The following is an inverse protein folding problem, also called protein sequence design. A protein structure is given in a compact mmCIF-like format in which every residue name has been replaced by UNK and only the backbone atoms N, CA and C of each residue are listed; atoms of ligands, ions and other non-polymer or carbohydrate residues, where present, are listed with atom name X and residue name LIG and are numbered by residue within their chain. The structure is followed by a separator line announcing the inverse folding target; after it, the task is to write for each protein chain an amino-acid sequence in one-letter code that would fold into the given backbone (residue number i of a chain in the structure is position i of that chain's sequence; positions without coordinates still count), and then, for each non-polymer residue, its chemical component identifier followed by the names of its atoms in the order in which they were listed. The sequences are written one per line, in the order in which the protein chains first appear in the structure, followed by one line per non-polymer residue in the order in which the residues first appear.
data_IF_092748519205
#
_entry.id   IF_092748519205
#
_cell.length_a   1.000
_cell.length_b   1.000
_cell.length_c   1.000
_cell.angle_alpha   90.00
_cell.angle_beta   90.00
_cell.angle_gamma   90.00
#
_symmetry.space_group_name_H-M   'P 1'
#
loop_
_entity.id
_entity.type
_entity.pdbx_description
1 polymer ?
#
# COMPACT_ATOMS: atom_id res chain seq x y z
N UNK A 1 -17.52 19.10 -1.69
CA UNK A 1 -17.87 19.47 -3.11
C UNK A 1 -17.83 18.61 -3.99
N UNK A 2 -18.74 18.09 -4.57
CA UNK A 2 -18.83 17.14 -5.44
C UNK A 2 -17.94 17.80 -7.21
N UNK A 3 -16.95 17.07 -7.28
CA UNK A 3 -16.46 17.28 -8.69
C UNK A 3 -17.07 17.37 -9.59
N UNK A 4 -16.98 17.51 -11.19
CA UNK A 4 -17.16 17.37 -12.03
C UNK A 4 -16.88 16.22 -12.94
N UNK A 5 -17.42 15.05 -13.35
CA UNK A 5 -16.46 13.77 -13.89
C UNK A 5 -16.29 14.22 -15.09
N UNK A 6 -17.39 14.38 -16.02
CA UNK A 6 -16.77 14.63 -17.49
C UNK A 6 -16.02 15.86 -17.56
N UNK A 7 -15.70 17.17 -16.95
CA UNK A 7 -14.90 17.97 -16.72
C UNK A 7 -13.54 17.16 -16.70
N UNK A 8 -13.16 16.57 -15.89
CA UNK A 8 -11.91 15.74 -15.05
C UNK A 8 -11.29 15.05 -16.34
N UNK A 9 -12.48 14.04 -16.61
CA UNK A 9 -12.29 12.88 -17.77
C UNK A 9 -11.43 13.85 -19.50
N UNK A 10 -12.03 14.93 -19.51
CA UNK A 10 -12.09 16.03 -20.77
C UNK A 10 -10.62 16.84 -20.58
N UNK A 11 -10.49 17.26 -18.93
CA UNK A 11 -9.28 17.80 -18.96
C UNK A 11 -7.99 16.84 -18.83
N UNK A 12 -8.28 15.92 -18.13
CA UNK A 12 -7.10 14.93 -18.38
C UNK A 12 -6.61 14.24 -19.79
N UNK A 13 -7.87 14.33 -20.06
CA UNK A 13 -7.57 13.98 -21.76
C UNK A 13 -6.91 14.89 -22.86
N UNK A 14 -7.20 15.91 -22.69
CA UNK A 14 -6.29 16.99 -23.27
C UNK A 14 -4.75 17.24 -23.16
N UNK A 15 -4.70 16.98 -21.26
CA UNK A 15 -3.36 16.73 -20.77
C UNK A 15 -2.56 15.31 -21.53
N UNK A 16 -3.61 14.55 -21.55
CA UNK A 16 -2.43 13.15 -22.46
C UNK A 16 -1.91 13.30 -23.51
N UNK A 17 -3.12 13.99 -24.38
CA UNK A 17 -2.65 14.85 -25.52
C UNK A 17 -1.48 15.85 -25.85
N UNK A 18 -1.48 16.41 -25.33
CA UNK A 18 -0.35 17.85 -25.20
C UNK A 18 0.90 17.29 -24.57
N UNK A 19 1.03 16.34 -23.78
CA UNK A 19 2.24 16.21 -23.30
C UNK A 19 2.58 14.50 -23.21
N UNK A 20 4.09 14.69 -23.97
CA UNK A 20 4.63 13.39 -23.94
C UNK A 20 5.67 12.89 -22.20
N UNK A 21 4.71 12.80 -21.41
CA UNK A 21 4.97 12.67 -20.16
C UNK A 21 3.97 12.02 -19.38
N UNK A 22 3.64 10.28 -20.08
CA UNK A 22 2.48 9.59 -19.31
C UNK A 22 2.50 9.78 -17.61
N UNK A 23 3.72 10.05 -17.09
CA UNK A 23 4.20 9.89 -15.64
C UNK A 23 3.93 10.71 -14.78
N UNK A 24 4.31 12.02 -15.11
CA UNK A 24 3.66 13.22 -14.85
C UNK A 24 1.58 13.56 -14.31
N UNK A 25 1.42 13.14 -15.21
CA UNK A 25 -0.12 12.60 -15.54
C UNK A 25 -0.48 11.74 -14.32
N UNK A 26 -0.44 10.36 -14.66
CA UNK A 26 -0.28 9.52 -13.18
C UNK A 26 -0.38 10.07 -11.69
N UNK A 27 0.94 10.46 -11.95
CA UNK A 27 1.63 10.85 -10.40
C UNK A 27 0.65 12.07 -9.81
N UNK A 28 -0.29 13.09 -11.02
CA UNK A 28 -1.29 13.96 -10.35
C UNK A 28 -2.59 13.49 -10.21
N UNK A 29 -3.01 12.24 -10.69
CA UNK A 29 -4.01 11.48 -10.26
C UNK A 29 -3.83 10.97 -9.14
N UNK A 30 -2.66 10.49 -8.70
CA UNK A 30 -2.29 9.59 -7.84
C UNK A 30 -2.22 10.31 -6.52
N UNK A 31 -1.43 11.52 -6.78
CA UNK A 31 -2.12 13.37 -5.76
C UNK A 31 -2.92 13.29 -5.61
N UNK A 32 -4.07 13.03 -6.34
CA UNK A 32 -5.70 13.57 -5.91
C UNK A 32 -6.12 12.15 -4.79
N UNK A 33 -5.83 11.19 -5.46
CA UNK A 33 -6.15 9.77 -4.79
C UNK A 33 -5.89 9.73 -3.63
N UNK A 34 -4.61 9.89 -2.81
CA UNK A 34 -4.15 10.00 -2.10
C UNK A 34 -4.35 10.88 -1.02
N UNK A 35 -5.55 11.36 -1.19
CA UNK A 35 -6.08 12.32 -0.12
C UNK A 35 -7.09 11.74 0.83
N UNK A 36 -7.19 10.89 -0.07
CA UNK A 36 -8.25 9.72 1.11
C UNK A 36 -7.51 8.00 0.73
N UNK A 37 -6.73 8.13 1.79
CA UNK A 37 -6.05 6.87 1.60
C UNK A 37 -6.90 6.04 2.28
N UNK A 38 -7.52 5.50 3.01
CA UNK A 38 -8.65 4.51 3.78
C UNK A 38 -9.17 3.57 2.63
N UNK A 39 -9.74 4.78 1.78
CA UNK A 39 -10.44 3.92 0.61
C UNK A 39 -9.59 4.10 -0.76
N UNK A 40 -8.69 4.69 -1.34
CA UNK A 40 -7.92 4.70 -2.14
C UNK A 40 -6.63 4.64 -2.19
N UNK A 41 -6.28 4.50 -0.98
CA UNK A 41 -4.36 4.35 -0.73
C UNK A 41 -3.68 3.02 -1.42
N UNK A 42 -4.35 1.87 -1.00
CA UNK A 42 -4.08 0.75 -1.71
C UNK A 42 -4.20 0.58 -3.18
N UNK A 43 -5.69 0.99 -3.80
CA UNK A 43 -6.00 1.07 -5.33
C UNK A 43 -4.46 1.58 -5.69
N UNK A 44 -4.28 3.09 -5.29
CA UNK A 44 -3.32 4.02 -5.70
C UNK A 44 -1.55 3.16 -6.09
N UNK A 45 -1.38 2.33 -4.89
CA UNK A 45 -0.29 2.03 -5.18
C UNK A 45 -0.24 0.88 -6.48
N UNK A 46 -1.60 -0.26 -6.42
CA UNK A 46 -1.19 -1.05 -7.04
C UNK A 46 -1.50 -0.52 -8.51
N UNK A 47 -1.97 0.81 -8.90
CA UNK A 47 -2.68 0.99 -10.16
C UNK A 47 -1.10 1.70 -10.66
N UNK A 48 -0.37 2.71 -9.75
CA UNK A 48 1.15 3.31 -10.47
C UNK A 48 1.78 1.87 -10.85
N UNK A 49 2.05 0.91 -9.79
CA UNK A 49 2.92 0.07 -10.12
C UNK A 49 2.37 -0.67 -11.15
N UNK A 50 1.45 -0.90 -11.50
CA UNK A 50 1.28 -1.50 -12.41
C UNK A 50 1.40 -0.88 -13.77
N UNK A 51 1.49 0.44 -14.03
CA UNK A 51 1.55 1.27 -15.13
C UNK A 51 2.88 1.02 -15.51
N UNK A 52 4.03 1.63 -13.97
CA UNK A 52 5.04 1.18 -14.29
C UNK A 52 5.60 -0.29 -14.99
N UNK A 53 4.74 -1.42 -14.82
CA UNK A 53 5.33 -2.45 -15.00
C UNK A 53 5.21 -2.65 -16.99
N UNK A 54 4.32 -2.09 -17.34
CA UNK A 54 4.12 -2.09 -18.41
C UNK A 54 3.77 -1.25 -19.41
N UNK A 55 3.98 -0.24 -18.84
CA UNK A 55 4.12 1.95 -19.56
C UNK A 55 3.74 1.44 -21.10
N UNK A 56 2.80 1.14 -22.04
CA UNK A 56 1.77 1.30 -22.90
C UNK A 56 1.43 2.55 -23.32
N UNK A 57 1.70 3.51 -23.68
CA UNK A 57 0.93 4.56 -24.37
C UNK A 57 -0.11 4.35 -24.74
N UNK A 58 -0.85 3.63 -25.06
CA UNK A 58 -1.91 3.61 -25.99
C UNK A 58 -3.31 3.07 -24.53
N UNK A 59 -2.73 2.28 -23.48
CA UNK A 59 -3.34 2.37 -22.41
C UNK A 59 -3.80 3.25 -21.46
N UNK A 60 -2.66 4.45 -21.52
CA UNK A 60 -2.57 5.51 -20.72
C UNK A 60 -3.96 6.44 -20.16
N UNK A 61 -4.58 6.34 -21.34
CA UNK A 61 -6.11 6.78 -21.23
C UNK A 61 -6.88 5.90 -20.39
N UNK A 62 -6.75 4.11 -20.48
CA UNK A 62 -7.30 3.07 -20.00
C UNK A 62 -7.40 3.60 -18.48
N UNK A 63 -5.64 3.31 -17.89
CA UNK A 63 -5.43 3.80 -16.79
C UNK A 63 -5.53 4.98 -16.19
N UNK A 64 -5.86 6.06 -16.89
CA UNK A 64 -5.80 7.84 -16.35
C UNK A 64 -7.62 7.40 -16.03
N UNK A 65 -8.70 7.38 -17.05
CA UNK A 65 -9.70 7.37 -16.62
C UNK A 65 -10.13 6.20 -15.89
N UNK A 66 -9.69 4.99 -15.55
CA UNK A 66 -10.03 3.88 -14.75
C UNK A 66 -9.31 4.76 -12.87
N UNK A 67 -8.79 5.32 -13.07
CA UNK A 67 -8.06 5.96 -11.91
C UNK A 67 -9.19 7.56 -11.40
N UNK A 68 -9.67 8.37 -12.60
CA UNK A 68 -10.80 9.24 -12.14
C UNK A 68 -12.04 8.61 -11.72
N UNK A 69 -12.77 7.38 -11.99
CA UNK A 69 -13.87 6.93 -11.67
C UNK A 69 -13.49 6.68 -10.64
N UNK A 70 -12.48 6.02 -9.70
CA UNK A 70 -12.22 5.47 -8.39
C UNK A 70 -12.21 6.42 -7.71
N UNK A 71 -11.35 7.65 -8.00
CA UNK A 71 -11.73 9.06 -7.05
C UNK A 71 -13.32 9.31 -7.34
N UNK A 72 -14.12 9.49 -7.90
CA UNK A 72 -15.04 9.97 -7.88
C UNK A 72 -16.15 9.02 -7.41
N UNK A 73 -15.95 7.78 -7.22
CA UNK A 73 -16.70 6.92 -5.98
C UNK A 73 -16.39 7.43 -4.54
N UNK A 74 -15.44 8.16 -3.85
CA UNK A 74 -14.94 9.09 -3.14
C UNK A 74 -15.10 10.23 -2.74
N UNK A 75 -15.72 10.06 -1.17
CA UNK A 75 -15.75 11.46 -1.22
C UNK A 75 -13.68 11.98 -0.64
N UNK A 76 -13.85 13.12 -1.79
CA UNK A 76 -12.12 13.48 -1.21
C UNK A 76 -12.18 14.62 -0.27
N UNK A 77 -11.10 14.57 0.77
CA UNK A 77 -11.01 15.19 1.88
C UNK A 77 -10.02 16.15 1.53
N UNK A 78 -10.46 17.84 2.23
CA UNK A 78 -9.59 18.81 1.75
C UNK A 78 -8.68 18.79 2.51
N UNK A 79 -7.40 18.85 2.48
CA UNK A 79 -6.63 18.91 3.12
C UNK A 79 -5.48 20.37 3.43
N UNK A 80 -6.12 21.02 4.29
CA UNK A 80 -5.01 22.07 4.41
C UNK A 80 -3.97 22.81 5.51
N UNK A 81 -3.93 21.69 6.40
CA UNK A 81 -2.46 21.88 7.34
C UNK A 81 -1.30 21.06 6.81
N UNK A 82 -0.23 21.25 6.98
CA UNK A 82 0.78 20.08 7.20
C UNK A 82 1.22 19.23 8.29
N UNK A 83 1.38 18.23 7.92
CA UNK A 83 1.79 17.22 8.69
C UNK A 83 3.30 16.64 8.73
N UNK A 84 3.90 16.17 9.57
CA UNK A 84 5.05 15.50 9.75
C UNK A 84 5.48 14.38 10.35
N UNK A 85 5.23 13.17 9.75
CA UNK A 85 4.32 11.70 10.52
C UNK A 85 4.82 10.40 9.75
N UNK A 86 6.27 10.04 10.12
CA UNK A 86 6.75 8.71 8.99
C UNK A 86 5.89 7.63 9.08
N UNK A 87 5.39 7.05 8.71
CA UNK A 87 4.90 5.50 8.71
C UNK A 87 5.88 4.55 9.55
N UNK A 88 6.85 4.59 9.19
CA UNK A 88 7.50 3.68 10.25
C UNK A 88 7.75 3.82 12.01
N UNK A 89 7.07 4.90 12.39
CA UNK A 89 6.82 5.11 14.05
C UNK A 89 5.93 4.62 14.26
N UNK A 90 4.75 4.17 13.59
CA UNK A 90 3.71 3.45 13.26
C UNK A 90 3.81 1.50 13.57
N UNK A 91 4.94 1.65 12.92
CA UNK A 91 4.96 0.12 12.70
C UNK A 91 4.71 -1.01 13.62
N UNK A 92 5.25 -0.76 14.67
CA UNK A 92 5.00 -1.17 16.26
C UNK A 92 3.57 -1.86 16.43
N UNK A 93 2.46 -0.62 16.17
CA UNK A 93 1.44 -0.25 16.72
C UNK A 93 0.11 -1.18 15.08
N UNK A 94 0.73 -1.30 14.00
CA UNK A 94 -0.43 -1.94 12.80
C UNK A 94 0.72 -3.87 13.06
N UNK A 95 1.71 -3.61 13.13
CA UNK A 95 2.54 -5.34 13.13
C UNK A 95 1.63 -5.65 14.22
N UNK A 96 0.17 -6.30 14.16
CA UNK A 96 -0.27 -7.28 14.77
C UNK A 96 -1.12 -8.15 14.50
N UNK A 97 -1.58 -9.07 15.24
CA UNK A 97 -2.55 -10.08 14.34
C UNK A 97 -3.35 -9.48 14.52
N UNK A 98 -4.18 -8.76 15.52
CA UNK A 98 -5.39 -7.78 15.24
C UNK A 98 -5.73 -7.22 14.26
N UNK A 99 -4.78 -6.26 13.80
CA UNK A 99 -4.35 -5.30 12.23
C UNK A 99 -4.35 -6.19 11.04
N UNK A 100 -4.32 -7.45 10.95
CA UNK A 100 -4.08 -8.09 9.65
C UNK A 100 -5.11 -7.68 8.48
N UNK A 101 -5.70 -7.02 8.81
CA UNK A 101 -6.83 -6.32 7.87
C UNK A 101 -6.39 -4.95 7.12
N UNK A 102 -5.71 -4.41 7.71
CA UNK A 102 -5.02 -2.72 7.70
C UNK A 102 -3.64 -3.53 7.24
N UNK A 103 -3.06 -4.12 7.26
CA UNK A 103 -1.56 -4.95 6.81
C UNK A 103 -1.13 -4.52 5.66
N UNK A 104 -2.28 -5.04 4.24
CA UNK A 104 -1.89 -4.60 2.90
C UNK A 104 -1.71 -3.13 2.96
N UNK A 105 -2.60 -2.17 3.51
CA UNK A 105 -2.94 -0.91 3.05
C UNK A 105 -1.55 -0.31 3.90
N UNK A 106 -1.10 -0.62 4.79
CA UNK A 106 0.09 -0.07 5.53
C UNK A 106 1.32 -0.37 4.83
N UNK A 107 1.40 -1.68 4.06
CA UNK A 107 2.61 -1.66 3.31
C UNK A 107 2.24 -1.35 2.09
N UNK A 108 1.18 -0.81 1.48
CA UNK A 108 1.43 -0.13 0.09
C UNK A 108 1.81 1.90 0.31
N UNK A 109 0.95 1.82 1.84
CA UNK A 109 1.84 3.56 2.57
C UNK A 109 3.27 3.08 2.52
N UNK A 110 3.55 2.46 3.49
CA UNK A 110 5.17 2.60 3.19
C UNK A 110 5.82 2.76 2.09
N UNK A 111 5.69 1.53 0.67
CA UNK A 111 5.99 1.59 -0.70
C UNK A 111 6.00 3.26 -1.52
N UNK A 112 4.60 4.15 -0.99
CA UNK A 112 4.35 5.26 -1.50
C UNK A 112 5.24 6.38 -0.69
N UNK A 113 5.50 5.98 0.20
CA UNK A 113 6.47 7.05 0.99
C UNK A 113 8.07 6.98 0.65
N UNK A 114 8.67 5.98 1.03
CA UNK A 114 9.68 5.58 -0.25
C UNK A 114 9.60 5.50 -1.57
N UNK A 115 8.85 6.15 -2.06
CA UNK A 115 8.62 5.99 -4.01
C UNK A 115 9.58 7.10 -4.41
N UNK A 116 10.16 6.77 -5.41
CA UNK A 116 10.95 8.25 -6.20
C UNK A 116 10.07 9.00 -6.97
N UNK A 117 9.17 9.63 -6.56
CA UNK A 117 7.99 10.34 -6.89
C UNK A 117 8.42 11.80 -7.40
N UNK A 118 7.78 12.71 -8.78
CA UNK A 118 8.31 13.99 -8.65
C UNK A 118 7.43 14.74 -7.58
N UNK A 119 6.01 13.82 -7.08
CA UNK A 119 5.04 15.16 -6.24
C UNK A 119 5.21 14.48 -4.82
N UNK A 120 6.35 13.63 -4.63
CA UNK A 120 6.74 12.94 -3.09
C UNK A 120 6.00 13.86 -1.80
N UNK A 121 6.31 15.16 -2.10
CA UNK A 121 6.04 15.52 -1.18
C UNK A 121 4.60 16.04 -0.60
N UNK A 122 3.64 15.76 -1.45
CA UNK A 122 2.36 15.75 -1.24
C UNK A 122 2.13 14.57 -0.64
N UNK A 123 2.29 13.19 -1.53
CA UNK A 123 2.59 11.71 -0.70
C UNK A 123 2.78 11.61 0.42
N UNK A 124 3.78 12.49 1.33
CA UNK A 124 4.05 12.81 2.41
C UNK A 124 3.32 12.88 3.02
N UNK A 125 3.09 14.32 2.88
CA UNK A 125 1.82 15.17 3.56
C UNK A 125 0.52 14.51 4.13
N UNK A 126 0.08 13.94 2.72
CA UNK A 126 -1.62 13.05 2.92
C UNK A 126 -1.25 12.11 3.78
N UNK A 127 -0.23 11.12 3.71
CA UNK A 127 0.13 9.48 4.42
C UNK A 127 0.38 10.11 5.87
N UNK A 128 0.98 11.17 6.02
CA UNK A 128 1.35 11.65 7.52
C UNK A 128 0.02 12.24 8.46
N UNK A 129 -0.60 12.74 7.54
CA UNK A 129 -2.40 13.15 7.95
C UNK A 129 -2.96 11.81 8.61
N UNK A 130 -3.03 11.01 7.25
CA UNK A 130 -3.70 9.41 7.71
C UNK A 130 -3.18 8.93 8.38
N UNK A 131 -1.53 9.05 8.73
CA UNK A 131 -1.48 8.31 10.23
C UNK A 131 -1.70 8.49 11.45
N UNK A 132 -1.76 10.36 11.44
CA UNK A 132 -2.44 10.85 12.81
C UNK A 132 -4.24 10.74 13.16
N UNK A 133 -4.60 10.30 12.30
CA UNK A 133 -6.01 10.24 12.22
C UNK A 133 -6.37 8.48 13.33
N UNK A 134 -5.41 7.56 12.51
CA UNK A 134 -5.43 6.19 13.00
C UNK A 134 -5.24 6.39 14.63
N UNK A 135 -6.33 5.37 15.22
CA UNK A 135 -6.57 5.77 16.45
C UNK A 135 -5.46 3.85 17.05
N UNK A 136 -4.30 4.52 18.17
CA UNK A 136 -3.69 3.61 18.46
C UNK A 136 -3.30 2.77 19.81
N UNK A 137 -3.31 1.45 20.15
CA UNK A 137 -3.39 0.81 21.40
C UNK A 137 -1.85 0.55 21.30
N UNK A 138 -1.21 1.09 22.18
CA UNK A 138 0.71 0.39 22.08
C UNK A 138 0.02 -1.21 23.23
N UNK A 139 1.00 -1.66 21.90
CA UNK A 139 1.11 -3.53 22.04
C UNK A 139 2.26 -3.56 22.59
N UNK A 140 2.26 -4.43 23.57
CA UNK A 140 3.52 -5.47 24.19
C UNK A 140 4.30 -6.26 23.18
N UNK A 141 5.17 -6.48 23.31
CA UNK A 141 6.20 -7.75 22.69
C UNK A 141 5.58 -8.69 23.39
N UNK A 142 5.42 -9.90 22.20
CA UNK A 142 5.33 -11.56 22.60
C UNK A 142 7.07 -11.97 21.63
N UNK A 143 7.01 -13.63 22.78
CA UNK A 143 8.60 -14.34 22.41
C UNK A 143 7.94 -15.11 21.12
N UNK A 144 8.66 -14.75 20.06
CA UNK A 144 9.49 -15.88 19.04
C UNK A 144 10.56 -16.02 18.62
N UNK A 145 10.62 -16.87 17.27
CA UNK A 145 12.04 -17.03 16.45
C UNK A 145 11.87 -16.24 15.32
N UNK A 146 12.55 -15.18 15.28
CA UNK A 146 13.25 -14.53 14.36
C UNK A 146 14.19 -15.03 13.45
N UNK A 147 14.68 -16.38 13.18
CA UNK A 147 15.98 -16.85 12.37
C UNK A 147 15.33 -16.79 11.22
N UNK A 148 14.29 -17.61 10.49
CA UNK A 148 13.70 -17.71 9.36
C UNK A 148 13.92 -16.27 8.37
N UNK A 149 13.21 -15.43 9.69
CA UNK A 149 12.98 -14.00 9.08
C UNK A 149 14.53 -13.28 8.95
N UNK A 150 15.06 -13.08 9.60
CA UNK A 150 16.64 -12.80 9.61
C UNK A 150 17.43 -13.72 8.53
N UNK A 151 17.46 -15.01 8.00
CA UNK A 151 18.11 -15.62 7.17
C UNK A 151 17.67 -14.97 6.14
N UNK A 152 15.96 -15.05 5.78
CA UNK A 152 15.06 -14.57 4.53
C UNK A 152 16.24 -13.24 3.96
N UNK A 153 16.00 -12.10 5.06
CA UNK A 153 16.51 -10.56 5.03
C UNK A 153 17.87 -10.62 4.41
N UNK A 154 18.70 -11.60 4.57
CA UNK A 154 19.99 -11.52 4.22
C UNK A 154 20.71 -11.94 3.57
N UNK A 155 19.52 -13.26 2.75
CA UNK A 155 20.08 -14.41 1.36
C UNK A 155 19.24 -14.30 0.95
N UNK A 156 17.94 -13.75 0.88
CA UNK A 156 16.32 -14.36 0.33
C UNK A 156 16.22 -15.48 0.55
N UNK A 157 15.46 -16.14 -0.12
CA UNK A 157 15.15 -17.82 -0.30
C UNK A 157 13.10 -17.79 -0.20
N UNK A 158 13.43 -19.02 0.16
CA UNK A 158 11.74 -19.74 -0.05
C UNK A 158 11.12 -19.41 0.88
N UNK A 159 11.75 -18.56 2.26
CA UNK A 159 10.60 -18.89 3.45
C UNK A 159 8.86 -18.25 3.07
N UNK A 160 8.64 -17.54 2.42
CA UNK A 160 7.70 -16.96 2.17
C UNK A 160 7.09 -17.58 0.85
N UNK A 161 7.60 -18.01 0.18
CA UNK A 161 7.34 -19.16 -1.02
C UNK A 161 6.63 -20.55 0.12
N UNK A 162 7.23 -20.84 0.86
CA UNK A 162 7.07 -22.22 1.17
C UNK A 162 6.07 -21.93 2.17
N UNK A 163 5.52 -20.68 2.98
CA UNK A 163 4.27 -20.81 3.81
C UNK A 163 3.17 -20.22 2.16
N UNK A 164 3.04 -19.46 1.11
CA UNK A 164 2.36 -19.09 0.43
C UNK A 164 1.73 -21.04 -0.10
N UNK A 165 2.37 -21.51 -0.45
CA UNK A 165 2.23 -22.79 -1.05
C UNK A 165 1.51 -23.87 0.26
N UNK A 166 1.80 -23.45 1.65
CA UNK A 166 1.02 -24.38 2.36
C UNK A 166 -0.20 -23.74 2.81
N UNK A 167 -0.63 -22.16 2.52
CA UNK A 167 -1.85 -21.61 2.48
C UNK A 167 -2.69 -22.17 1.81
N UNK A 168 -2.03 -22.34 -0.06
CA UNK A 168 -2.86 -22.90 -1.28
C UNK A 168 -3.06 -24.12 -0.89
N UNK A 169 -2.63 -24.86 -0.47
CA UNK A 169 -3.07 -26.24 0.12
C UNK A 169 -3.84 -26.26 0.81
N UNK A 170 -3.69 -26.05 1.89
CA UNK A 170 -4.83 -26.15 3.27
C UNK A 170 -5.63 -25.59 3.52
N UNK A 171 -6.18 -24.32 3.16
CA UNK A 171 -7.05 -22.98 3.27
C UNK A 171 -8.35 -23.77 1.57
N UNK A 172 -9.63 -22.91 2.19
CA UNK A 172 -10.12 -22.74 0.82
C UNK A 172 -10.11 -21.61 -0.23
N UNK A 173 -10.16 -21.52 -1.20
CA UNK A 173 -9.61 -20.38 -2.11
C UNK A 173 -9.70 -19.05 -1.77
N UNK A 174 -10.83 -18.72 -0.90
CA UNK A 174 -11.39 -17.38 -0.87
C UNK A 174 -10.46 -16.75 0.57
N UNK A 175 -10.59 -17.93 1.53
CA UNK A 175 -9.83 -17.90 2.66
C UNK A 175 -8.04 -17.38 2.16
N UNK A 176 -7.81 -18.71 1.19
CA UNK A 176 -6.35 -18.44 1.18
C UNK A 176 -5.77 -17.14 0.37
N UNK A 177 -6.59 -16.37 -0.66
CA UNK A 177 -6.50 -15.23 -1.29
C UNK A 177 -6.55 -14.09 -0.26
N UNK A 178 -7.37 -13.81 1.06
CA UNK A 178 -7.00 -12.68 1.69
C UNK A 178 -5.51 -13.21 2.89
N UNK A 179 -5.67 -14.54 2.78
CA UNK A 179 -3.83 -14.69 3.55
C UNK A 179 -3.10 -14.35 2.47
N UNK A 180 -2.87 -14.91 1.22
CA UNK A 180 -2.09 -14.05 0.31
C UNK A 180 -1.66 -13.44 0.09
N UNK A 181 -2.29 -12.62 0.23
CA UNK A 181 -2.66 -10.88 0.38
C UNK A 181 -2.04 -9.97 1.49
N UNK A 182 -2.08 -11.01 2.66
CA UNK A 182 -1.41 -10.32 4.06
C UNK A 182 -0.15 -11.15 3.87
N UNK A 183 0.20 -12.06 3.60
CA UNK A 183 1.39 -12.77 3.30
C UNK A 183 2.50 -11.74 2.73
N UNK A 184 1.92 -11.33 1.60
CA UNK A 184 3.11 -10.17 0.34
C UNK A 184 3.33 -9.24 0.83
N UNK A 185 1.92 -8.69 2.37
CA UNK A 185 2.04 -7.39 2.49
C UNK A 185 3.04 -7.43 3.37
N UNK A 186 3.32 -8.64 4.56
CA UNK A 186 4.13 -8.86 5.59
C UNK A 186 5.53 -9.38 4.62
N UNK A 187 5.54 -9.39 3.45
CA UNK A 187 7.03 -9.61 3.09
C UNK A 187 7.72 -8.51 2.76
N UNK A 188 6.33 -7.66 2.02
CA UNK A 188 6.81 -6.46 1.40
C UNK A 188 7.89 -5.89 2.89
N UNK A 189 7.20 -5.35 4.15
CA UNK A 189 7.41 -4.47 5.20
C UNK A 189 8.55 -5.31 5.55
N UNK A 190 8.95 -6.27 5.92
CA UNK A 190 10.07 -7.40 6.04
C UNK A 190 11.38 -7.17 5.65
N UNK A 191 11.01 -6.60 4.56
CA UNK A 191 12.06 -6.05 3.13
C UNK A 191 12.84 -4.73 3.86
N UNK A 192 11.95 -4.15 3.80
CA UNK A 192 12.24 -2.72 4.14
C UNK A 192 12.36 -2.01 5.37
N UNK A 193 12.35 -3.15 6.85
CA UNK A 193 12.14 -2.80 8.43
C UNK A 193 13.30 -3.22 8.60
N UNK A 194 13.99 -2.63 10.14
CA UNK A 194 14.93 -3.26 10.57
C UNK A 194 14.63 -4.71 11.59
N UNK A 195 15.55 -5.47 11.83
CA UNK A 195 15.32 -6.86 12.52
C UNK A 195 14.24 -6.93 13.86
N UNK A 196 14.45 -5.39 14.36
CA UNK A 196 13.38 -4.64 15.97
C UNK A 196 12.17 -5.36 15.28
N UNK A 197 11.66 -5.39 14.19
CA UNK A 197 10.28 -5.46 13.80
C UNK A 197 10.05 -7.54 13.23
N UNK A 198 11.02 -8.01 13.20
CA UNK A 198 10.79 -9.30 12.58
C UNK A 198 10.00 -9.80 13.97
N UNK A 199 9.44 -9.67 14.90
CA UNK A 199 9.34 -10.67 15.80
C UNK A 199 7.66 -10.30 15.77
N UNK A 200 7.19 -9.26 15.55
CA UNK A 200 5.73 -8.83 15.03
C UNK A 200 5.23 -9.60 13.57
N UNK A 201 6.38 -9.11 12.70
CA UNK A 201 5.82 -9.79 11.40
C UNK A 201 6.03 -11.56 11.71
N UNK A 202 6.72 -12.19 12.23
CA UNK A 202 6.37 -13.33 12.52
C UNK A 202 5.05 -14.15 13.44
N UNK A 203 4.88 -13.23 14.39
CA UNK A 203 3.59 -13.50 15.45
C UNK A 203 2.55 -13.23 14.23
N UNK A 204 2.75 -12.38 13.26
CA UNK A 204 1.34 -12.11 11.97
C UNK A 204 1.11 -13.34 11.23
N UNK A 205 2.85 -13.39 10.69
CA UNK A 205 2.53 -14.76 10.12
C UNK A 205 2.14 -16.32 10.49
N UNK A 206 2.53 -16.43 11.61
CA UNK A 206 2.05 -17.44 12.69
C UNK A 206 0.21 -17.91 13.06
N UNK A 207 0.02 -16.30 13.23
CA UNK A 207 -1.45 -16.40 13.16
C UNK A 207 -2.60 -16.28 12.00
N UNK A 208 -1.64 -16.00 10.75
CA UNK A 208 -2.21 -16.30 9.46
C UNK A 208 -2.15 -17.95 9.01
N UNK A 209 -1.07 -18.71 9.43
CA UNK A 209 -0.87 -20.47 9.19
C UNK A 209 -1.66 -20.89 10.24
N UNK A 210 -1.91 -20.49 11.35
CA UNK A 210 -2.76 -20.65 12.72
C UNK A 210 -4.24 -21.07 12.09
N UNK A 211 -4.78 -20.28 11.46
CA UNK A 211 -5.80 -20.76 10.60
C UNK A 211 -6.22 -21.11 9.53
N UNK A 212 -4.77 -22.08 8.97
CA UNK A 212 -5.35 -22.90 7.96
C UNK A 212 -5.48 -24.07 8.44
#
# INVERSE_FOLDING_TARGET
MTGDQDRAETETAKQIMASNNSHSILELLAELAIHNVDDLGLFTFHWIRSYYFHQDEKELWSYARCMILEIFKCDLVSVSDEADLNPETLIYQILTPDQLKTIPLFSAIMRLWEGDYVRINTYKNAISKWLTMQRINPVTNKNGSTDELEKYNLHGGRYFIDIAESIVKNNLPDEAINQIVQLEALRGIAKNVGSDSFQQIADCINFIVKKS
#
